data_IF_242923847325
#
_entry.id   IF_242923847325
#
_cell.length_a   1.000
_cell.length_b   1.000
_cell.length_c   1.000
_cell.angle_alpha   90.00
_cell.angle_beta   90.00
_cell.angle_gamma   90.00
#
_symmetry.space_group_name_H-M   'P 1'
#
loop_
_entity.id
_entity.type
_entity.pdbx_description
1 polymer ?
#
# COMPACT_ATOMS: atom_id res chain seq x y z
N UNK A 1 -13.70 -11.58 -5.47
CA UNK A 1 -12.87 -12.55 -6.01
C UNK A 1 -11.44 -12.77 -5.67
N UNK A 2 -10.91 -13.47 -5.36
CA UNK A 2 -9.56 -13.46 -4.39
C UNK A 2 -8.47 -13.73 -5.85
N UNK A 3 -7.15 -13.64 -5.76
CA UNK A 3 -6.36 -13.79 -7.12
C UNK A 3 -5.93 -15.16 -7.38
N UNK A 4 -6.15 -15.64 -5.87
CA UNK A 4 -5.65 -17.53 -5.71
C UNK A 4 -6.87 -18.20 -5.52
N UNK A 5 -6.47 -19.35 -6.20
CA UNK A 5 -7.28 -20.29 -5.87
C UNK A 5 -9.01 -19.87 -4.67
N UNK A 6 -9.43 -19.07 -5.58
CA UNK A 6 -10.94 -18.57 -4.51
C UNK A 6 -10.73 -18.67 -3.32
N UNK A 7 -9.48 -17.69 -2.09
CA UNK A 7 -9.72 -17.33 -0.89
C UNK A 7 -8.14 -16.62 -1.00
N UNK A 8 -8.87 -15.66 0.28
CA UNK A 8 -7.84 -14.65 0.41
C UNK A 8 -6.44 -15.14 0.87
N UNK A 9 -5.02 -14.45 0.13
CA UNK A 9 -3.66 -14.92 0.14
C UNK A 9 -2.94 -14.02 0.49
N UNK A 10 -1.82 -14.04 0.21
CA UNK A 10 -0.70 -13.15 0.25
C UNK A 10 -0.97 -12.34 -1.29
N UNK A 11 -0.88 -12.50 -1.69
CA UNK A 11 -1.23 -11.96 -3.25
C UNK A 11 -2.06 -10.71 -3.45
N UNK A 12 -2.99 -10.90 -2.49
CA UNK A 12 -4.55 -10.29 -2.69
C UNK A 12 -3.86 -8.77 -1.87
N UNK A 13 -3.14 -9.23 -0.31
CA UNK A 13 -2.39 -8.08 0.11
C UNK A 13 -1.59 -7.28 -0.36
N UNK A 14 -0.65 -8.01 -1.13
CA UNK A 14 0.43 -7.17 -1.56
C UNK A 14 -0.36 -6.84 -3.35
N UNK A 15 -0.92 -6.84 -3.54
CA UNK A 15 -1.99 -6.01 -4.95
C UNK A 15 -2.70 -4.98 -4.04
N UNK A 16 -3.51 -5.01 -2.64
CA UNK A 16 -4.01 -3.72 -2.34
C UNK A 16 -2.69 -2.94 -1.94
N UNK A 17 -1.94 -3.37 -1.06
CA UNK A 17 -0.33 -2.50 -0.96
C UNK A 17 -0.07 -1.70 -1.51
N UNK A 18 0.21 -2.53 -2.81
CA UNK A 18 0.33 -1.50 -4.42
C UNK A 18 -0.57 -0.21 -4.83
N UNK A 19 -1.97 -1.09 -4.95
CA UNK A 19 -2.91 -0.24 -5.38
C UNK A 19 -3.04 1.12 -4.40
N UNK A 20 -2.89 1.05 -2.78
CA UNK A 20 -2.91 2.25 -2.00
C UNK A 20 -1.52 3.42 -2.13
N UNK A 21 -0.40 2.85 -2.74
CA UNK A 21 0.65 3.26 -2.97
C UNK A 21 0.94 4.55 -4.17
N UNK A 22 -0.13 3.77 -5.26
CA UNK A 22 -0.16 4.12 -6.65
C UNK A 22 -0.95 5.25 -6.70
N UNK A 23 -2.23 5.00 -5.81
CA UNK A 23 -3.42 5.83 -5.68
C UNK A 23 -2.72 7.08 -4.79
N UNK A 24 -2.28 7.30 -3.91
CA UNK A 24 -1.07 8.44 -2.77
C UNK A 24 -0.13 9.49 -3.97
N UNK A 25 0.02 8.79 -4.77
CA UNK A 25 0.73 9.69 -6.45
C UNK A 25 -0.58 9.21 -7.30
N UNK A 26 -1.80 9.27 -8.05
CA UNK A 26 -2.38 9.21 -9.14
C UNK A 26 -3.73 8.65 -8.49
N UNK A 27 -4.56 10.16 -8.14
CA UNK A 27 -5.68 9.69 -7.38
C UNK A 27 -6.93 8.81 -8.45
N UNK A 28 -6.74 9.01 -9.75
CA UNK A 28 -7.55 9.07 -10.49
C UNK A 28 -7.39 7.43 -11.61
N UNK A 29 -6.13 7.15 -11.07
CA UNK A 29 -5.87 6.26 -11.82
C UNK A 29 -6.61 4.62 -11.93
N UNK A 30 -7.51 4.25 -10.71
CA UNK A 30 -8.34 2.54 -10.25
C UNK A 30 -9.80 3.33 -11.18
N UNK A 31 -9.98 4.69 -11.52
CA UNK A 31 -11.11 5.04 -12.55
C UNK A 31 -11.60 3.99 -14.05
N UNK A 32 -9.94 3.76 -14.39
CA UNK A 32 -10.11 2.95 -16.01
C UNK A 32 -10.61 1.44 -15.30
N UNK A 33 -10.14 0.88 -14.12
CA UNK A 33 -9.78 -0.50 -13.98
C UNK A 33 -11.17 -0.91 -12.47
N UNK A 34 -12.65 -0.99 -13.29
CA UNK A 34 -13.58 -0.99 -12.09
C UNK A 34 -13.32 -2.92 -12.00
N UNK A 35 -12.78 -3.61 -12.10
CA UNK A 35 -12.49 -4.77 -11.45
C UNK A 35 -11.32 -4.59 -10.21
N UNK A 36 -10.27 -3.73 -10.24
CA UNK A 36 -9.57 -3.79 -9.24
C UNK A 36 -9.97 -2.49 -8.38
N UNK A 37 -10.95 -1.67 -8.34
CA UNK A 37 -11.87 -0.61 -7.32
C UNK A 37 -12.59 -1.81 -6.65
N UNK A 38 -13.21 -2.44 -7.00
CA UNK A 38 -13.84 -3.22 -6.52
C UNK A 38 -13.34 -4.39 -5.92
N UNK A 39 -12.30 -5.21 -6.04
CA UNK A 39 -11.02 -5.61 -5.37
C UNK A 39 -10.45 -4.80 -3.90
N UNK A 40 -9.96 -3.92 -4.36
CA UNK A 40 -9.57 -2.52 -3.14
C UNK A 40 -10.75 -2.59 -2.15
N UNK A 41 -11.99 -2.26 -2.66
CA UNK A 41 -12.88 -1.88 -1.41
C UNK A 41 -13.04 -2.79 -0.79
N UNK A 42 -13.35 -4.45 -1.53
CA UNK A 42 -13.61 -5.32 -0.98
C UNK A 42 -12.69 -6.17 0.31
N UNK A 43 -11.10 -6.34 -0.30
CA UNK A 43 -10.21 -6.71 0.14
C UNK A 43 -9.91 -5.58 1.71
N UNK A 44 -9.69 -3.98 1.51
CA UNK A 44 -9.60 -3.28 2.74
C UNK A 44 -11.09 -3.60 3.60
N UNK A 45 -11.94 -4.01 3.47
CA UNK A 45 -12.94 -4.41 4.31
C UNK A 45 -12.76 -5.75 5.09
N UNK A 46 -11.86 -6.70 4.67
CA UNK A 46 -11.71 -7.56 5.70
C UNK A 46 -10.81 -7.02 7.21
N UNK A 47 -11.60 -7.53 8.43
CA UNK A 47 -11.47 -6.77 9.70
C UNK A 47 -10.03 -6.24 9.81
N UNK A 48 -8.88 -7.88 9.45
CA UNK A 48 -7.61 -7.46 10.11
C UNK A 48 -6.91 -6.20 9.12
N UNK A 49 -7.22 -6.23 7.99
CA UNK A 49 -6.64 -5.17 7.22
C UNK A 49 -7.76 -3.70 7.33
N UNK A 50 -8.74 -3.57 7.47
CA UNK A 50 -9.39 -2.63 7.68
C UNK A 50 -8.60 -1.82 9.18
N UNK A 51 -8.52 -2.90 10.38
CA UNK A 51 -7.75 -2.33 11.51
C UNK A 51 -6.12 -1.57 10.93
N UNK A 52 -5.68 -2.48 10.10
CA UNK A 52 -4.49 -2.21 9.85
C UNK A 52 -4.70 -0.90 9.10
N UNK A 53 -5.33 -0.31 8.30
CA UNK A 53 -5.69 0.73 7.36
C UNK A 53 -6.42 1.76 7.81
N UNK A 54 -7.12 1.64 9.55
CA UNK A 54 -7.71 2.82 10.63
C UNK A 54 -6.61 3.61 11.12
N UNK A 55 -6.74 4.85 11.14
CA UNK A 55 -5.65 5.61 12.12
C UNK A 55 -5.31 5.17 13.56
N UNK A 56 -3.89 5.77 13.87
CA UNK A 56 -3.17 4.70 14.90
C UNK A 56 -3.16 3.36 14.53
N UNK A 57 -3.15 3.22 13.71
CA UNK A 57 -2.38 1.60 13.28
C UNK A 57 -0.81 1.54 13.23
N UNK A 58 -0.03 0.63 12.81
CA UNK A 58 1.40 0.58 12.93
C UNK A 58 1.42 0.94 11.34
N UNK A 59 0.57 1.34 10.73
CA UNK A 59 0.88 1.69 9.20
C UNK A 59 1.73 2.55 9.03
N UNK A 60 2.62 2.61 7.86
CA UNK A 60 3.63 3.97 8.05
C UNK A 60 3.42 4.78 7.02
N UNK A 61 3.32 5.68 6.80
CA UNK A 61 3.55 6.86 6.15
C UNK A 61 4.11 6.86 5.07
N UNK A 62 3.97 7.70 4.04
CA UNK A 62 4.90 7.96 2.39
C UNK A 62 5.97 8.42 3.30
N UNK A 63 7.28 8.15 2.80
CA UNK A 63 8.89 8.34 3.00
C UNK A 63 8.46 9.96 2.97
N UNK A 64 8.95 10.81 4.15
CA UNK A 64 9.40 12.01 3.94
C UNK A 64 10.95 12.20 4.13
N UNK A 65 11.32 13.63 4.00
CA UNK A 65 12.86 14.22 3.73
C UNK A 65 13.33 13.53 5.51
N UNK A 66 12.70 13.83 6.27
CA UNK A 66 13.46 13.35 7.56
C UNK A 66 13.62 11.44 7.69
N UNK A 67 13.11 10.70 7.01
CA UNK A 67 13.08 9.08 6.71
C UNK A 67 14.51 9.16 5.65
N UNK A 68 14.38 10.33 4.51
CA UNK A 68 15.13 9.72 3.92
C UNK A 68 16.86 10.40 4.22
N UNK A 69 16.84 10.95 5.09
CA UNK A 69 18.12 11.79 5.82
C UNK A 69 18.45 10.65 6.79
N UNK A 70 17.75 10.12 7.91
CA UNK A 70 18.01 9.30 8.89
C UNK A 70 18.31 7.69 7.93
N UNK A 71 17.64 7.79 7.07
CA UNK A 71 18.44 6.15 6.34
C UNK A 71 19.71 6.62 5.61
N UNK A 72 20.31 7.67 4.95
CA UNK A 72 21.26 7.87 4.63
C UNK A 72 22.42 7.77 5.67
N UNK A 73 22.16 8.60 6.85
CA UNK A 73 22.42 8.58 8.23
C UNK A 73 23.07 7.53 8.51
N UNK A 74 22.46 6.40 8.94
CA UNK A 74 22.25 5.06 9.15
C UNK A 74 23.56 4.29 8.51
N UNK A 75 22.61 4.00 7.11
CA UNK A 75 22.88 3.00 5.85
C UNK A 75 24.92 3.85 5.34
N UNK A 76 24.61 5.14 5.90
CA UNK A 76 26.18 5.42 5.08
C UNK A 76 26.17 5.76 3.68
N UNK A 77 24.76 6.25 3.11
CA UNK A 77 24.73 5.84 1.57
C UNK A 77 25.42 7.38 1.06
N UNK A 78 25.93 7.43 0.27
CA UNK A 78 26.37 8.96 -0.01
C UNK A 78 25.25 9.26 -1.25
N UNK A 79 25.75 10.32 -1.68
CA UNK A 79 24.81 11.26 -2.22
C UNK A 79 25.49 10.87 -3.92
N UNK A 80 25.08 10.17 -4.71
CA UNK A 80 25.70 9.77 -6.24
C UNK A 80 24.84 11.45 -6.75
N UNK A 81 25.43 11.71 -7.11
CA UNK A 81 24.98 13.40 -7.42
C UNK A 81 24.17 13.01 -9.54
#
# INVERSE_FOLDING_TARGET
>A
MYLVGKRFTWADVHLLEAILMVEEKFADLMADFPLLRDFKARISEIPTIKAFLQPGSQRKPVPDEKYVETVRRVLQLHHVT
#
